data_IF_155675232151
#
_entry.id   IF_155675232151
#
_cell.length_a   1.000
_cell.length_b   1.000
_cell.length_c   1.000
_cell.angle_alpha   90.00
_cell.angle_beta   90.00
_cell.angle_gamma   90.00
#
_symmetry.space_group_name_H-M   'P 1'
#
loop_
_entity.id
_entity.type
_entity.pdbx_description
1 polymer ?
#
# COMPACT_ATOMS: atom_id res chain seq x y z
N UNK A 1 36.72 -17.31 -4.47
CA UNK A 1 35.36 -15.94 -5.11
C UNK A 1 33.83 -16.36 -4.52
N UNK A 2 33.77 -15.18 -4.13
CA UNK A 2 31.92 -15.87 -3.56
C UNK A 2 31.43 -15.96 -4.73
N UNK A 3 30.10 -17.14 -4.83
CA UNK A 3 29.39 -16.86 -5.78
C UNK A 3 28.50 -15.95 -5.92
N UNK A 4 27.18 -16.40 -6.52
CA UNK A 4 26.02 -14.98 -7.02
C UNK A 4 24.87 -15.30 -5.71
N UNK A 5 24.90 -16.87 -5.67
CA UNK A 5 24.09 -17.34 -4.03
C UNK A 5 24.39 -16.97 -3.08
N UNK A 6 25.51 -16.46 -3.03
CA UNK A 6 26.36 -16.43 -1.15
C UNK A 6 25.95 -14.78 -1.11
N UNK A 7 26.43 -14.22 -2.39
CA UNK A 7 25.97 -12.70 -2.24
C UNK A 7 24.61 -12.33 -2.38
N UNK A 8 23.76 -13.20 -3.03
CA UNK A 8 22.35 -12.70 -2.42
C UNK A 8 21.83 -13.36 -1.14
N UNK A 9 22.70 -14.36 -0.25
CA UNK A 9 22.07 -14.83 0.39
C UNK A 9 22.33 -13.67 1.95
N UNK A 10 23.77 -13.45 1.48
CA UNK A 10 23.86 -11.96 2.26
C UNK A 10 23.29 -10.64 2.40
N UNK A 11 22.80 -10.28 0.98
CA UNK A 11 21.95 -9.11 1.11
C UNK A 11 20.69 -9.75 1.70
N UNK A 12 19.71 -10.51 1.34
CA UNK A 12 18.68 -11.25 2.36
C UNK A 12 18.83 -11.42 3.33
N UNK A 13 19.78 -11.22 4.34
CA UNK A 13 20.48 -11.57 5.29
C UNK A 13 20.56 -10.42 5.56
N UNK A 14 21.38 -9.14 5.38
CA UNK A 14 21.17 -8.31 5.70
C UNK A 14 19.78 -7.29 5.50
N UNK A 15 19.44 -7.67 4.98
CA UNK A 15 17.93 -6.99 4.73
C UNK A 15 17.40 -7.60 6.22
N UNK A 16 16.94 -9.15 6.20
CA UNK A 16 15.91 -8.95 7.82
C UNK A 16 16.52 -8.49 8.84
N UNK A 17 17.85 -8.24 8.85
CA UNK A 17 18.47 -7.45 10.10
C UNK A 17 17.90 -6.09 10.23
N UNK A 18 17.95 -5.19 8.77
CA UNK A 18 17.71 -4.20 8.53
C UNK A 18 16.15 -4.07 8.96
N UNK A 19 15.35 -5.21 8.60
CA UNK A 19 13.93 -4.66 8.96
C UNK A 19 13.56 -4.98 10.83
N UNK A 20 14.29 -5.83 11.59
CA UNK A 20 14.08 -5.96 12.62
C UNK A 20 14.80 -4.24 13.63
N UNK A 21 15.36 -3.30 12.90
CA UNK A 21 15.81 -2.20 13.32
C UNK A 21 14.74 -0.70 12.59
N UNK A 22 14.24 -1.33 11.68
CA UNK A 22 13.00 -0.36 11.24
C UNK A 22 11.74 -0.22 12.23
N UNK A 23 11.88 1.46 12.98
CA UNK A 23 10.27 1.53 13.44
C UNK A 23 9.41 1.37 11.95
N UNK A 24 8.40 0.43 12.62
CA UNK A 24 7.25 -0.04 11.50
C UNK A 24 6.48 1.18 11.57
N UNK A 25 6.34 2.42 13.21
CA UNK A 25 5.35 3.20 12.89
C UNK A 25 5.26 4.52 11.89
N UNK A 26 6.96 4.56 11.36
CA UNK A 26 7.27 5.42 10.47
C UNK A 26 7.14 5.51 9.14
N UNK A 27 6.85 4.49 8.58
CA UNK A 27 6.94 3.61 7.07
C UNK A 27 6.16 2.47 7.27
N UNK A 28 5.06 2.25 7.58
CA UNK A 28 4.61 1.05 8.07
C UNK A 28 3.82 0.64 6.43
N UNK A 29 3.32 1.23 4.90
CA UNK A 29 3.08 0.50 3.98
C UNK A 29 4.49 0.23 3.38
N UNK A 30 6.27 1.09 3.49
CA UNK A 30 6.87 0.51 3.01
C UNK A 30 7.62 -1.08 3.87
N UNK A 31 6.79 -1.08 5.09
CA UNK A 31 7.44 -1.96 5.50
C UNK A 31 6.02 -3.33 5.11
N UNK A 32 5.26 -2.79 4.98
CA UNK A 32 4.40 -4.15 4.27
C UNK A 32 4.91 -4.79 3.06
N UNK A 33 5.01 -3.49 1.84
CA UNK A 33 5.80 -3.81 0.92
C UNK A 33 6.90 -4.97 1.17
N UNK A 34 8.09 -4.68 1.85
CA UNK A 34 8.95 -5.35 2.14
C UNK A 34 8.94 -6.57 2.50
N UNK A 35 7.79 -6.78 3.52
CA UNK A 35 7.13 -8.11 4.39
C UNK A 35 7.05 -8.91 3.10
N UNK A 36 5.91 -8.34 2.02
CA UNK A 36 5.16 -9.03 1.08
C UNK A 36 6.35 -9.49 -0.24
N UNK A 37 7.48 -8.79 -0.01
CA UNK A 37 8.71 -9.35 -0.87
C UNK A 37 8.26 -8.49 -2.62
N UNK A 38 7.40 -7.48 -2.18
CA UNK A 38 7.64 -7.06 -3.80
C UNK A 38 8.27 -6.36 -4.65
N UNK A 39 8.27 -6.60 -5.88
CA UNK A 39 8.96 -6.39 -6.87
C UNK A 39 8.85 -4.47 -6.73
N UNK A 40 10.02 -3.83 -7.86
CA UNK A 40 9.83 -2.49 -7.63
C UNK A 40 7.71 -2.18 -8.62
N UNK A 41 8.08 -2.76 -9.66
CA UNK A 41 7.00 -2.75 -10.54
C UNK A 41 5.97 -3.41 -9.88
N UNK A 42 5.36 -4.35 -9.05
CA UNK A 42 4.76 -4.70 -8.55
C UNK A 42 4.32 -3.28 -7.33
N UNK A 43 5.28 -2.46 -6.57
CA UNK A 43 5.11 -1.50 -6.21
C UNK A 43 4.61 -0.17 -6.43
N UNK A 44 5.25 0.03 -7.83
CA UNK A 44 4.98 1.21 -8.68
C UNK A 44 3.22 0.90 -9.08
N UNK A 45 2.79 0.31 -9.49
CA UNK A 45 1.61 -0.60 -9.84
C UNK A 45 0.53 -0.03 -8.61
N UNK A 46 0.69 -0.22 -7.47
CA UNK A 46 0.23 0.05 -6.47
C UNK A 46 -0.17 1.47 -5.74
N UNK A 47 1.15 2.02 -5.93
CA UNK A 47 0.83 3.64 -6.15
C UNK A 47 0.95 4.23 -6.98
N UNK A 48 0.31 3.96 -8.43
CA UNK A 48 0.25 3.95 -9.49
C UNK A 48 -1.78 4.05 -9.54
N UNK A 49 -1.87 3.07 -9.37
CA UNK A 49 -3.58 2.86 -8.71
C UNK A 49 -4.13 3.53 -7.42
N UNK A 50 -2.96 3.97 -6.37
CA UNK A 50 -3.63 4.91 -5.97
C UNK A 50 -3.91 6.69 -6.24
N UNK A 51 -2.81 6.81 -6.74
CA UNK A 51 -2.67 7.95 -7.69
C UNK A 51 -3.91 8.32 -8.51
N UNK A 52 -4.39 7.76 -9.37
CA UNK A 52 -5.69 7.34 -10.26
C UNK A 52 -6.52 7.29 -9.36
N UNK A 53 -7.09 6.64 -8.12
CA UNK A 53 -7.96 6.82 -7.69
C UNK A 53 -7.92 7.88 -6.97
N UNK A 54 -7.21 8.56 -6.55
CA UNK A 54 -7.40 10.05 -5.96
C UNK A 54 -7.44 11.04 -6.53
N UNK A 55 -6.96 10.66 -8.18
CA UNK A 55 -7.33 12.03 -8.63
C UNK A 55 -9.14 11.88 -9.09
N UNK A 56 -9.66 10.37 -9.40
CA UNK A 56 -11.04 9.93 -9.33
C UNK A 56 -12.04 10.90 -8.31
N UNK A 57 -11.14 10.51 -7.29
CA UNK A 57 -12.07 10.55 -5.99
C UNK A 57 -12.27 12.45 -5.45
N UNK A 58 -11.32 13.03 -6.16
CA UNK A 58 -11.20 14.71 -5.76
C UNK A 58 -11.98 14.92 -7.07
N UNK A 59 -12.37 14.56 -8.25
CA UNK A 59 -12.65 15.00 -9.33
C UNK A 59 -14.59 14.48 -9.47
N UNK A 60 -15.21 13.25 -8.31
CA UNK A 60 -16.11 12.96 -7.92
C UNK A 60 -16.65 14.31 -7.03
N UNK A 61 -15.92 13.99 -6.02
CA UNK A 61 -16.25 15.27 -4.76
C UNK A 61 -16.44 16.41 -5.50
N UNK A 62 -15.83 16.91 -6.15
CA UNK A 62 -16.25 17.99 -7.27
C UNK A 62 -17.38 18.48 -7.74
N UNK A 63 -17.79 17.25 -8.29
CA UNK A 63 -18.75 16.91 -9.09
C UNK A 63 -20.34 16.80 -8.09
N UNK A 64 -19.93 16.90 -7.07
CA UNK A 64 -21.08 16.33 -5.33
C UNK A 64 -21.04 14.99 -5.53
N UNK A 65 -20.68 14.02 -5.75
CA UNK A 65 -20.83 13.17 -5.60
C UNK A 65 -20.73 12.81 -4.02
N UNK A 66 -21.23 11.53 -3.58
CA UNK A 66 -21.13 11.32 -2.15
C UNK A 66 -20.81 9.79 -2.20
N UNK A 67 -21.48 8.59 -2.74
CA UNK A 67 -21.21 7.37 -2.97
C UNK A 67 -20.17 7.03 -3.57
N UNK A 68 -18.91 6.32 -2.67
CA UNK A 68 -17.56 6.19 -3.39
C UNK A 68 -17.27 4.83 -3.37
N UNK A 69 -17.98 3.78 -3.20
CA UNK A 69 -18.07 2.39 -2.67
C UNK A 69 -17.54 1.88 -4.06
N UNK A 70 -17.89 2.69 -5.39
CA UNK A 70 -17.14 2.25 -6.49
C UNK A 70 -15.53 2.00 -6.38
N UNK A 71 -15.18 2.98 -6.01
CA UNK A 71 -13.64 3.19 -5.56
C UNK A 71 -13.15 2.23 -4.73
N UNK A 72 -13.47 1.74 -3.57
CA UNK A 72 -13.31 1.05 -2.60
C UNK A 72 -12.88 -0.65 -3.47
N UNK A 73 -14.38 -0.74 -3.64
CA UNK A 73 -14.17 -2.15 -5.15
C UNK A 73 -13.32 -2.52 -5.68
N UNK A 74 -12.90 -1.26 -6.34
CA UNK A 74 -11.75 -1.10 -7.66
C UNK A 74 -10.30 -0.85 -7.06
N UNK A 75 -10.43 -0.32 -5.61
CA UNK A 75 -8.90 -0.59 -5.00
C UNK A 75 -8.84 -2.14 -4.72
N UNK A 76 -9.72 -2.70 -3.94
CA UNK A 76 -10.20 -4.30 -3.72
C UNK A 76 -9.48 -5.27 -4.68
N UNK A 77 -10.51 -4.82 -5.55
CA UNK A 77 -10.08 -5.42 -6.81
C UNK A 77 -8.76 -5.79 -7.62
N UNK A 78 -8.07 -4.46 -7.46
CA UNK A 78 -6.44 -4.56 -8.42
C UNK A 78 -5.38 -4.36 -7.26
N UNK A 79 -5.59 -4.23 -5.86
CA UNK A 79 -4.63 -4.80 -4.82
C UNK A 79 -4.03 -5.69 -4.96
N UNK A 80 -2.01 -5.73 -5.15
CA UNK A 80 -1.69 -6.22 -5.12
C UNK A 80 -2.70 -7.88 -3.86
N UNK A 81 -2.43 -9.22 -3.85
CA UNK A 81 -3.15 -10.08 -3.47
C UNK A 81 -2.19 -10.02 -1.97
N UNK A 82 -0.86 -10.03 -2.02
CA UNK A 82 0.48 -10.25 -0.77
C UNK A 82 -0.12 -9.13 -0.02
N UNK A 83 -0.60 -7.91 -0.37
CA UNK A 83 -1.33 -7.11 0.62
C UNK A 83 -2.42 -6.86 0.88
N UNK A 84 -2.66 -7.12 2.53
CA UNK A 84 -4.00 -7.41 3.18
C UNK A 84 -4.80 -5.85 2.85
N UNK A 85 -6.24 -5.72 2.36
CA UNK A 85 -6.89 -4.10 1.94
C UNK A 85 -6.80 -3.56 2.87
N UNK A 86 -7.35 -3.65 4.33
CA UNK A 86 -7.62 -3.19 5.50
C UNK A 86 -6.43 -2.63 6.34
N UNK A 87 -5.47 -3.77 6.26
CA UNK A 87 -3.86 -2.96 6.50
C UNK A 87 -3.37 -1.94 5.89
N UNK A 88 -3.35 -1.94 4.16
CA UNK A 88 -2.93 -1.55 3.21
C UNK A 88 -3.56 0.24 3.31
N UNK A 89 -4.57 0.02 3.71
CA UNK A 89 -5.07 1.77 3.62
C UNK A 89 -4.37 1.87 4.97
N UNK A 90 -4.48 1.22 6.07
CA UNK A 90 -4.33 2.02 7.53
C UNK A 90 -2.96 2.44 7.74
N UNK A 91 -1.95 1.54 6.95
CA UNK A 91 -0.23 1.66 6.46
C UNK A 91 -0.49 3.13 5.61
N UNK A 92 -1.14 3.46 4.64
CA UNK A 92 -1.47 4.75 3.83
C UNK A 92 -1.32 5.66 4.59
N UNK A 93 -2.63 5.68 4.90
CA UNK A 93 -3.50 6.68 6.17
C UNK A 93 -2.07 7.15 6.92
N UNK A 94 -1.27 5.95 8.19
CA UNK A 94 -0.49 6.22 8.48
C UNK A 94 1.04 7.46 8.79
N UNK A 95 1.29 6.98 7.24
CA UNK A 95 2.28 7.16 6.44
C UNK A 95 2.07 8.51 5.82
N UNK A 96 0.63 9.02 5.97
CA UNK A 96 0.10 10.33 5.04
C UNK A 96 -0.01 9.94 3.76
N UNK A 97 0.00 9.12 3.06
CA UNK A 97 -0.12 8.92 1.57
C UNK A 97 -2.17 9.06 1.28
N UNK A 98 -1.72 9.77 -0.14
CA UNK A 98 -3.44 9.61 -0.49
C UNK A 98 -4.44 9.60 0.42
N UNK A 99 -4.16 10.52 1.68
CA UNK A 99 -4.99 10.55 2.67
C UNK A 99 -6.67 11.28 2.46
N UNK A 100 -7.21 11.67 1.75
CA UNK A 100 -8.59 12.01 1.67
C UNK A 100 -8.85 10.70 1.05
N UNK A 101 -8.20 10.32 -0.06
CA UNK A 101 -9.07 8.82 -0.93
C UNK A 101 -9.21 8.01 0.20
N UNK A 102 -7.90 7.60 0.71
CA UNK A 102 -7.89 6.44 1.89
C UNK A 102 -8.56 6.74 3.40
N UNK A 103 -8.65 8.23 3.45
CA UNK A 103 -9.96 8.08 4.76
C UNK A 103 -11.32 7.66 4.06
N UNK A 104 -11.78 7.83 2.84
CA UNK A 104 -13.17 7.67 2.44
C UNK A 104 -13.04 6.18 2.77
N UNK A 105 -11.91 5.47 1.82
CA UNK A 105 -11.62 3.97 1.89
C UNK A 105 -12.29 3.32 2.81
N UNK A 106 -11.64 3.77 4.27
CA UNK A 106 -11.63 3.47 5.75
C UNK A 106 -12.99 3.28 6.19
N UNK A 107 -14.28 4.78 5.93
CA UNK A 107 -15.08 4.51 6.39
C UNK A 107 -15.82 3.71 5.68
N UNK A 108 -15.69 3.68 4.21
CA UNK A 108 -16.48 2.70 3.38
C UNK A 108 -16.56 1.18 3.89
N UNK A 109 -15.28 0.70 4.22
CA UNK A 109 -14.88 -0.39 5.12
C UNK A 109 -15.82 -0.79 6.52
N UNK A 110 -15.74 0.00 7.14
CA UNK A 110 -16.23 0.25 8.70
C UNK A 110 -17.54 0.70 8.63
N UNK A 111 -18.50 0.44 7.21
CA UNK A 111 -20.03 0.54 7.55
C UNK A 111 -20.20 -0.51 6.92
N UNK A 112 -19.63 -1.29 6.00
CA UNK A 112 -20.15 -2.93 5.32
C UNK A 112 -19.39 -3.76 6.23
N UNK A 113 -18.61 -3.58 7.34
CA UNK A 113 -18.35 -5.15 8.32
C UNK A 113 -19.58 -4.90 9.20
#
# INVERSE_FOLDING_TARGET
METLEERIAKLEFHRSLLMEMVDKTKKPFYYLVIQANLTKEEVDEVLALCQQLSEEYEKQKAEGLTIFTPLLLHFAGMLHPSLPLEQTIDALLQQQMFVPLMTELKKLIQTVS
#
